data_IF_531836027231
#
_entry.id   IF_531836027231
#
_cell.length_a   1.000
_cell.length_b   1.000
_cell.length_c   1.000
_cell.angle_alpha   90.00
_cell.angle_beta   90.00
_cell.angle_gamma   90.00
#
_symmetry.space_group_name_H-M   'P 1'
#
loop_
_entity.id
_entity.type
_entity.pdbx_description
1 polymer ?
#
# COMPACT_ATOMS: atom_id res chain seq x y z
N UNK A 1 2.70 -20.94 -4.46
CA UNK A 1 2.43 -20.20 -3.35
C UNK A 1 2.92 -19.15 -3.35
N UNK A 2 2.49 -17.85 -3.36
CA UNK A 2 2.53 -16.16 -3.45
C UNK A 2 3.21 -16.31 -2.02
N UNK A 3 4.50 -16.20 -1.65
CA UNK A 3 4.32 -16.08 0.00
C UNK A 3 3.72 -14.31 0.23
N UNK A 4 2.88 -14.71 1.24
CA UNK A 4 2.42 -13.15 1.83
C UNK A 4 3.30 -12.14 2.16
N UNK A 5 3.91 -11.22 1.29
CA UNK A 5 4.77 -10.26 1.48
C UNK A 5 4.41 -9.40 2.02
N UNK A 6 4.40 -8.38 3.18
CA UNK A 6 3.88 -7.85 4.20
C UNK A 6 4.93 -6.85 3.63
N UNK A 7 4.74 -5.05 3.51
CA UNK A 7 5.72 -4.08 3.51
C UNK A 7 5.26 -2.99 4.93
N UNK A 8 6.37 -2.96 5.12
CA UNK A 8 6.24 -1.57 5.86
C UNK A 8 5.67 -0.31 5.12
N UNK A 9 5.51 0.88 6.04
CA UNK A 9 4.81 2.15 5.33
C UNK A 9 6.09 2.52 4.90
N UNK A 10 7.23 2.53 4.99
CA UNK A 10 8.54 3.04 4.34
C UNK A 10 8.58 2.27 3.37
N UNK A 11 8.70 1.09 2.89
CA UNK A 11 8.56 0.37 2.01
C UNK A 11 7.51 0.46 0.81
N UNK A 12 6.70 0.65 1.48
CA UNK A 12 5.37 1.14 0.61
C UNK A 12 5.42 2.67 0.35
N UNK A 13 5.62 3.40 0.97
CA UNK A 13 6.31 4.95 0.49
C UNK A 13 7.28 5.01 -0.86
N UNK A 14 8.21 3.97 -0.69
CA UNK A 14 9.44 4.08 -1.34
C UNK A 14 8.68 3.52 -2.86
N UNK A 15 8.02 2.66 -2.74
CA UNK A 15 8.15 1.95 -4.16
C UNK A 15 6.70 2.63 -4.81
N UNK A 16 6.22 3.49 -3.78
CA UNK A 16 5.29 4.38 -4.94
C UNK A 16 5.76 5.47 -5.08
N UNK A 17 6.98 5.95 -5.05
CA UNK A 17 7.64 7.27 -4.93
C UNK A 17 6.90 8.37 -3.95
N UNK A 18 6.64 7.95 -3.35
CA UNK A 18 5.85 9.45 -2.26
C UNK A 18 6.59 9.45 -0.81
N UNK A 19 5.86 10.26 0.23
CA UNK A 19 6.62 10.70 1.29
C UNK A 19 5.26 9.66 2.00
N UNK A 20 6.38 9.12 3.36
CA UNK A 20 5.22 8.36 4.46
C UNK A 20 4.32 9.02 4.65
N UNK A 21 3.86 9.79 4.93
CA UNK A 21 2.62 10.70 5.58
C UNK A 21 1.48 10.60 4.18
N UNK A 22 2.06 10.94 3.26
CA UNK A 22 0.84 10.88 1.85
C UNK A 22 0.65 9.04 1.80
N UNK A 23 0.93 8.01 2.24
CA UNK A 23 0.47 6.95 2.37
C UNK A 23 -0.89 6.62 3.15
N UNK A 24 -0.20 7.33 4.60
CA UNK A 24 -1.37 7.37 5.81
C UNK A 24 -2.11 8.42 5.20
N UNK A 25 -1.85 9.28 4.60
CA UNK A 25 -3.54 10.02 4.77
C UNK A 25 -4.31 9.23 3.38
N UNK A 26 -3.61 8.88 1.98
CA UNK A 26 -4.30 8.12 1.17
C UNK A 26 -4.90 6.60 1.65
N UNK A 27 -4.31 5.98 2.73
CA UNK A 27 -4.97 4.89 3.32
C UNK A 27 -6.36 5.28 4.41
N UNK A 28 -6.03 6.91 4.59
CA UNK A 28 -7.26 7.21 5.51
C UNK A 28 -8.42 8.09 4.60
N UNK A 29 -8.11 8.61 3.42
CA UNK A 29 -8.77 9.42 2.69
C UNK A 29 -9.20 8.78 1.07
N UNK A 30 -8.50 7.77 0.70
CA UNK A 30 -9.11 7.19 -0.63
C UNK A 30 -9.37 5.51 -0.02
N UNK A 31 -10.63 5.39 -0.59
CA UNK A 31 -11.38 4.47 -0.84
C UNK A 31 -10.69 3.05 -1.53
N UNK A 32 -10.38 3.61 -2.76
CA UNK A 32 -9.60 2.82 -3.42
C UNK A 32 -7.92 2.31 -3.10
N UNK A 33 -7.76 3.07 -2.25
CA UNK A 33 -5.67 2.42 -1.76
C UNK A 33 -6.16 1.18 -0.91
N UNK A 34 -5.09 0.85 -1.00
CA UNK A 34 -4.87 -0.75 0.12
C UNK A 34 -4.92 -0.14 1.25
N UNK A 35 -6.06 -0.75 2.11
CA UNK A 35 -5.93 -0.47 4.26
C UNK A 35 -5.04 -1.53 4.62
N UNK A 36 -4.32 -0.65 5.77
CA UNK A 36 -3.23 -1.06 6.37
C UNK A 36 -3.37 -2.59 6.67
N UNK A 37 -2.69 -3.65 7.28
CA UNK A 37 -3.04 -4.65 8.25
C UNK A 37 -2.64 -4.12 8.98
N UNK A 38 -2.95 -4.48 10.11
CA UNK A 38 -2.43 -4.21 11.95
C UNK A 38 -1.97 -5.62 11.94
N UNK A 39 -1.01 -6.21 12.58
CA UNK A 39 -0.26 -7.68 12.54
C UNK A 39 0.09 -7.69 14.14
N UNK A 40 -0.05 -6.45 15.27
CA UNK A 40 0.23 -6.42 16.09
C UNK A 40 -0.12 -5.57 16.70
N UNK A 41 0.33 -4.76 17.84
CA UNK A 41 -0.07 -3.81 18.29
C UNK A 41 0.85 -3.08 18.16
N UNK A 42 2.37 -2.59 17.70
CA UNK A 42 2.56 -1.59 16.66
C UNK A 42 3.14 -2.06 15.13
N UNK A 43 2.54 -2.78 14.66
CA UNK A 43 2.87 -3.95 13.66
C UNK A 43 1.71 -3.33 12.62
N UNK A 44 2.08 -2.14 12.13
CA UNK A 44 1.00 -1.74 10.30
C UNK A 44 1.43 -2.20 9.38
N UNK A 45 1.28 -3.07 7.91
CA UNK A 45 1.87 -3.55 7.07
C UNK A 45 0.73 -3.51 6.12
N UNK A 46 1.66 -2.81 5.33
CA UNK A 46 0.52 -2.93 3.39
C UNK A 46 0.91 -4.46 2.67
N UNK A 47 -0.22 -4.85 2.52
CA UNK A 47 0.03 -6.19 1.34
C UNK A 47 0.36 -6.04 -0.15
N UNK A 48 1.64 -6.77 -0.50
CA UNK A 48 2.59 -6.13 -1.90
C UNK A 48 1.50 -6.49 -2.96
N UNK A 49 0.33 -7.59 -2.96
CA UNK A 49 -0.75 -8.14 -3.66
C UNK A 49 -1.48 -6.37 -3.74
N UNK A 50 -2.12 -6.30 -3.32
CA UNK A 50 -2.94 -5.20 -2.79
C UNK A 50 -2.43 -3.65 -3.27
N UNK A 51 -1.37 -3.82 -2.95
CA UNK A 51 -0.36 -2.04 -3.65
C UNK A 51 -0.09 -2.28 -5.65
N UNK A 52 -0.13 -3.95 -5.57
CA UNK A 52 0.27 -4.81 -6.92
C UNK A 52 -1.18 -4.42 -7.62
N UNK A 53 -2.08 -4.72 -7.14
CA UNK A 53 -3.85 -4.33 -8.12
C UNK A 53 -4.04 -3.21 -7.76
N UNK A 54 -3.61 -2.15 -7.14
CA UNK A 54 -4.11 -0.58 -6.79
C UNK A 54 -3.29 -0.02 -8.15
N UNK A 55 -2.05 -0.42 -8.19
CA UNK A 55 -1.41 -0.02 -9.51
C UNK A 55 -1.79 -0.04 -10.73
N UNK A 56 -2.06 -1.37 -10.77
CA UNK A 56 -2.58 -1.64 -11.95
C UNK A 56 -3.90 -1.06 -12.45
N UNK A 57 -4.82 -0.99 -11.31
CA UNK A 57 -6.57 -0.01 -11.63
C UNK A 57 -5.80 1.44 -12.40
N UNK A 58 -4.31 1.84 -11.65
CA UNK A 58 -4.23 3.02 -11.84
C UNK A 58 -3.57 3.30 -13.49
N UNK A 59 -2.49 2.37 -13.71
CA UNK A 59 -1.90 1.89 -14.99
C UNK A 59 -2.83 2.15 -16.16
N UNK A 60 -3.49 1.32 -15.96
CA UNK A 60 -5.22 1.20 -16.94
C UNK A 60 -5.83 2.75 -17.69
N UNK A 61 -5.62 3.59 -16.29
CA UNK A 61 -5.94 5.25 -16.33
C UNK A 61 -5.25 6.04 -17.53
N UNK A 62 -3.68 5.29 -17.61
CA UNK A 62 -2.69 6.12 -18.33
C UNK A 62 -2.26 5.31 -19.80
N UNK A 63 -3.15 5.40 -19.98
CA UNK A 63 -2.50 4.95 -22.23
C UNK A 63 -3.58 5.51 -22.75
#
# INVERSE_FOLDING_TARGET
MTPYTYLTVRQAATRLAVSVPTVWRWARERPDFPKPHRLGPNCTRWRLSDLEAWEAKRGEVAL
#
